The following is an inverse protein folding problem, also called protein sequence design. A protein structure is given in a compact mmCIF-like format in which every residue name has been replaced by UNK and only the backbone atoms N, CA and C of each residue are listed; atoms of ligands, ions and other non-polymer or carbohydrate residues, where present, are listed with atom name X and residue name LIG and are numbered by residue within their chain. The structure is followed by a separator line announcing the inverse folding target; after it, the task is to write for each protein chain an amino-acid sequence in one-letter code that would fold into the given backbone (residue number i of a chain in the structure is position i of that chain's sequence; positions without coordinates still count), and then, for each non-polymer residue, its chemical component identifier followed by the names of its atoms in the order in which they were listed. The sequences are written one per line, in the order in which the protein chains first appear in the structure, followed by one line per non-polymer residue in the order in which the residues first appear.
data_IF_426045679433
#
_entry.id   IF_426045679433
#
_cell.length_a   1.000
_cell.length_b   1.000
_cell.length_c   1.000
_cell.angle_alpha   90.00
_cell.angle_beta   90.00
_cell.angle_gamma   90.00
#
_symmetry.space_group_name_H-M   'P 1'
#
loop_
_entity.id
_entity.type
_entity.pdbx_description
1 polymer ?
#
# COMPACT_ATOMS: atom_id res chain seq x y z
N UNK A 1 -62.61 -37.58 -5.89
CA UNK A 1 -62.12 -36.33 -6.69
C UNK A 1 -60.29 -36.41 -6.22
N UNK A 2 -59.49 -36.36 -6.89
CA UNK A 2 -58.29 -36.08 -7.14
C UNK A 2 -57.44 -36.14 -6.17
N UNK A 3 -56.80 -37.06 -5.59
CA UNK A 3 -55.72 -37.48 -5.03
C UNK A 3 -54.16 -37.11 -5.63
N UNK A 4 -54.25 -37.64 -7.09
CA UNK A 4 -52.92 -37.62 -7.58
C UNK A 4 -52.68 -36.11 -8.59
N UNK A 5 -53.12 -35.13 -8.82
CA UNK A 5 -53.10 -33.66 -8.86
C UNK A 5 -52.16 -32.87 -8.24
N UNK A 6 -52.03 -32.66 -6.93
CA UNK A 6 -51.72 -31.97 -6.02
C UNK A 6 -49.68 -32.39 -5.98
N UNK A 7 -49.82 -33.89 -6.51
CA UNK A 7 -48.08 -33.93 -6.60
C UNK A 7 -47.13 -33.46 -7.95
N UNK A 8 -48.17 -33.23 -8.96
CA UNK A 8 -47.74 -33.23 -10.13
C UNK A 8 -47.87 -31.34 -10.63
N UNK A 9 -48.38 -30.82 -9.80
CA UNK A 9 -48.21 -29.40 -9.61
C UNK A 9 -46.90 -28.78 -8.82
N UNK A 10 -46.52 -29.74 -7.76
CA UNK A 10 -45.44 -29.25 -7.43
C UNK A 10 -44.15 -29.38 -7.87
N UNK A 11 -44.03 -30.71 -8.49
CA UNK A 11 -42.73 -30.59 -9.50
C UNK A 11 -42.80 -29.42 -10.30
N UNK A 12 -43.72 -28.85 -11.40
CA UNK A 12 -43.52 -27.74 -11.67
C UNK A 12 -42.74 -26.71 -10.94
N UNK A 13 -43.04 -26.42 -9.56
CA UNK A 13 -43.21 -25.66 -8.54
C UNK A 13 -41.70 -25.78 -8.28
N UNK A 14 -41.13 -26.73 -8.34
CA UNK A 14 -39.88 -26.54 -7.47
C UNK A 14 -38.90 -26.06 -8.49
N UNK A 15 -39.12 -26.73 -9.62
CA UNK A 15 -37.97 -26.47 -10.67
C UNK A 15 -38.01 -25.35 -11.24
N UNK A 16 -39.24 -24.65 -11.33
CA UNK A 16 -39.65 -23.33 -11.63
C UNK A 16 -38.97 -22.24 -10.83
N UNK A 17 -39.26 -22.95 -9.36
CA UNK A 17 -38.70 -21.68 -8.04
C UNK A 17 -37.23 -21.63 -7.57
N UNK A 18 -37.10 -22.99 -7.73
CA UNK A 18 -35.44 -23.63 -7.53
C UNK A 18 -34.88 -22.80 -8.70
N UNK A 19 -35.13 -23.02 -9.82
CA UNK A 19 -34.23 -22.55 -10.98
C UNK A 19 -34.35 -20.86 -10.63
N UNK A 20 -35.64 -20.40 -10.49
CA UNK A 20 -35.76 -18.52 -10.29
C UNK A 20 -34.54 -18.59 -8.83
N UNK A 21 -34.59 -19.30 -7.88
CA UNK A 21 -33.55 -19.00 -6.41
C UNK A 21 -32.54 -19.14 -7.26
N UNK A 22 -32.20 -20.27 -7.60
CA UNK A 22 -30.26 -20.32 -8.32
C UNK A 22 -29.96 -19.10 -9.41
N UNK A 23 -30.63 -18.99 -10.13
CA UNK A 23 -30.24 -17.43 -11.11
C UNK A 23 -30.04 -16.67 -10.23
N UNK A 24 -31.07 -15.90 -9.35
CA UNK A 24 -30.80 -15.06 -8.14
C UNK A 24 -29.43 -14.94 -7.45
N UNK A 25 -29.39 -16.28 -7.19
CA UNK A 25 -28.09 -16.59 -6.26
C UNK A 25 -26.59 -16.24 -7.01
N UNK A 26 -27.16 -16.74 -8.09
CA UNK A 26 -25.63 -16.60 -9.23
C UNK A 26 -25.41 -15.39 -9.60
N UNK A 27 -26.69 -14.54 -10.09
CA UNK A 27 -26.35 -13.32 -10.41
C UNK A 27 -26.13 -11.97 -8.82
N UNK A 28 -26.40 -12.65 -7.16
CA UNK A 28 -25.92 -12.38 -6.42
C UNK A 28 -24.15 -12.67 -6.20
N UNK A 29 -23.70 -13.32 -6.52
CA UNK A 29 -22.78 -14.11 -6.08
C UNK A 29 -21.74 -13.28 -6.78
N UNK A 30 -22.24 -13.25 -8.55
CA UNK A 30 -21.33 -12.27 -9.50
C UNK A 30 -21.23 -10.58 -9.05
N UNK A 31 -21.94 -10.34 -8.75
CA UNK A 31 -22.59 -8.93 -7.93
C UNK A 31 -21.61 -8.22 -6.91
N UNK A 32 -21.10 -9.70 -5.93
CA UNK A 32 -20.55 -9.90 -4.66
C UNK A 32 -18.80 -9.54 -5.60
N UNK A 33 -18.58 -10.45 -6.25
CA UNK A 33 -17.32 -11.01 -7.12
C UNK A 33 -17.15 -9.57 -7.56
N UNK A 34 -17.57 -9.26 -8.84
CA UNK A 34 -17.20 -7.60 -8.98
C UNK A 34 -16.99 -6.37 -8.19
N UNK A 35 -17.44 -6.26 -6.85
CA UNK A 35 -16.91 -5.40 -6.23
C UNK A 35 -16.18 -5.54 -5.10
N UNK A 36 -14.74 -6.42 -6.19
CA UNK A 36 -13.41 -6.52 -5.28
C UNK A 36 -12.80 -5.29 -6.06
N UNK A 37 -12.38 -4.81 -5.73
CA UNK A 37 -10.93 -3.28 -6.11
C UNK A 37 -10.21 -4.12 -7.24
N UNK A 38 -10.36 -3.37 -8.58
CA UNK A 38 -9.00 -3.88 -9.07
C UNK A 38 -7.75 -3.27 -8.73
N UNK A 39 -6.71 -4.33 -8.53
CA UNK A 39 -5.18 -3.69 -8.11
C UNK A 39 -4.73 -2.87 -9.16
N UNK A 40 -3.39 -2.63 -8.53
CA UNK A 40 -3.01 -0.99 -9.24
C UNK A 40 -1.39 -1.21 -8.93
N UNK A 41 -0.30 -1.25 -9.85
CA UNK A 41 1.13 -1.00 -9.06
C UNK A 41 0.97 0.36 -9.50
N UNK A 42 2.15 0.55 -8.45
CA UNK A 42 3.41 1.65 -7.89
C UNK A 42 4.55 1.43 -7.78
N UNK A 43 5.70 2.51 -8.39
CA UNK A 43 6.67 2.47 -8.31
C UNK A 43 7.62 3.19 -7.04
N UNK A 44 8.37 2.63 -6.22
CA UNK A 44 8.76 2.81 -5.14
C UNK A 44 10.59 3.15 -5.45
N UNK A 45 11.07 3.88 -5.41
CA UNK A 45 12.71 4.75 -5.38
C UNK A 45 13.39 4.57 -4.17
N UNK A 46 14.18 3.90 -3.89
CA UNK A 46 14.75 3.47 -3.14
C UNK A 46 16.20 3.58 -3.41
N UNK A 47 16.99 4.74 -2.32
CA UNK A 47 18.55 4.72 -2.48
C UNK A 47 19.50 3.50 -2.09
N UNK A 48 18.59 2.92 -1.52
CA UNK A 48 19.42 1.60 -1.26
C UNK A 48 18.28 0.48 -0.73
N UNK A 49 18.54 -0.18 -1.41
CA UNK A 49 17.37 -1.79 -1.17
C UNK A 49 17.64 -3.36 -0.58
N UNK A 50 18.36 -2.72 0.86
CA UNK A 50 18.96 -4.04 1.35
C UNK A 50 17.78 -5.01 2.01
N UNK A 51 18.03 -6.06 1.19
CA UNK A 51 17.04 -7.47 0.89
C UNK A 51 15.43 -7.08 0.80
N UNK A 52 14.82 -5.88 0.25
CA UNK A 52 13.95 -6.37 -0.26
C UNK A 52 14.18 -7.34 -1.33
N UNK A 53 12.96 -7.83 -1.52
CA UNK A 53 12.88 -9.13 -2.80
C UNK A 53 11.26 -9.57 -2.74
N UNK A 54 10.74 -9.75 -3.92
CA UNK A 54 9.95 -10.23 -4.21
C UNK A 54 9.48 -10.94 -4.35
N UNK A 55 7.78 -11.00 -3.35
CA UNK A 55 6.81 -11.36 -2.41
C UNK A 55 6.63 -10.60 -0.98
N UNK A 56 8.10 -9.47 -0.93
CA UNK A 56 8.02 -8.88 0.56
C UNK A 56 6.39 -7.74 0.54
N UNK A 57 6.24 -8.42 1.69
CA UNK A 57 4.76 -7.66 2.06
C UNK A 57 4.81 -6.18 2.21
N UNK A 58 3.77 -4.87 1.57
CA UNK A 58 3.53 -3.74 1.69
C UNK A 58 2.34 -3.25 2.54
N UNK A 59 3.22 -2.59 3.57
CA UNK A 59 2.06 -2.27 4.82
C UNK A 59 2.14 -0.75 5.09
N UNK A 60 0.53 0.08 4.85
CA UNK A 60 -0.02 0.73 5.83
C UNK A 60 -0.50 0.64 7.22
N UNK A 61 0.31 1.48 7.70
CA UNK A 61 0.10 1.27 9.08
C UNK A 61 -0.34 0.38 10.02
N UNK A 62 0.43 -0.76 9.48
CA UNK A 62 0.65 -2.04 9.91
C UNK A 62 -0.09 -3.18 9.78
N UNK A 63 -1.12 -2.35 8.36
CA UNK A 63 -2.25 -3.19 7.80
C UNK A 63 -1.58 -3.97 5.96
N UNK A 64 -1.36 -5.04 6.07
CA UNK A 64 -0.86 -5.87 4.48
C UNK A 64 -2.05 -5.10 3.60
N UNK A 65 -1.55 -4.29 2.29
CA UNK A 65 -2.07 -3.83 1.07
C UNK A 65 -1.52 -4.06 0.16
N UNK A 66 -0.60 -4.57 -0.04
CA UNK A 66 0.08 -5.39 -1.10
C UNK A 66 1.33 -6.04 -0.65
N UNK A 67 2.30 -6.58 -2.58
CA UNK A 67 3.38 -7.21 -2.43
C UNK A 67 4.23 -6.51 -3.63
N UNK A 68 5.54 -6.43 -3.08
CA UNK A 68 6.24 -6.34 -4.08
C UNK A 68 6.29 -7.61 -5.54
N UNK A 69 6.34 -7.04 -6.35
CA UNK A 69 6.49 -7.90 -7.92
C UNK A 69 7.60 -7.97 -8.38
N UNK A 70 8.20 -6.97 -8.60
CA UNK A 70 9.23 -6.66 -9.03
C UNK A 70 10.42 -5.68 -8.77
N UNK A 71 11.82 -6.08 -8.55
CA UNK A 71 13.06 -5.81 -8.76
C UNK A 71 13.97 -5.46 -8.71
N UNK A 72 14.14 -4.06 -9.17
CA UNK A 72 14.76 -3.17 -10.57
C UNK A 72 16.22 -2.67 -10.47
N UNK A 73 17.69 -3.13 -9.84
CA UNK A 73 18.42 -2.15 -9.45
C UNK A 73 18.97 -1.45 -10.72
N UNK A 74 19.35 -0.24 -10.40
CA UNK A 74 20.19 0.92 -11.23
C UNK A 74 21.37 1.38 -10.49
N UNK A 75 21.68 2.02 -11.28
CA UNK A 75 23.36 2.89 -10.48
C UNK A 75 23.19 3.59 -9.44
N UNK A 76 22.32 4.52 -9.23
CA UNK A 76 21.89 5.38 -8.20
C UNK A 76 20.68 4.74 -7.79
N UNK A 77 19.98 3.98 -7.69
CA UNK A 77 18.62 3.63 -6.60
C UNK A 77 18.42 2.62 -7.30
N UNK A 78 17.20 1.83 -6.30
CA UNK A 78 16.31 0.39 -6.34
C UNK A 78 15.36 1.10 -6.78
N UNK A 79 14.37 0.78 -8.26
CA UNK A 79 13.16 0.74 -8.36
C UNK A 79 12.22 -0.70 -8.15
N UNK A 80 11.37 -0.60 -6.84
CA UNK A 80 10.84 -1.60 -6.44
C UNK A 80 9.51 -1.14 -6.91
N UNK A 81 9.10 -2.55 -8.23
CA UNK A 81 7.49 -2.35 -8.61
C UNK A 81 6.87 -3.26 -7.03
N UNK A 82 5.67 -2.35 -6.90
CA UNK A 82 4.76 -2.86 -6.00
C UNK A 82 2.79 -2.84 -6.84
N UNK A 83 2.79 -4.28 -6.11
CA UNK A 83 0.96 -4.45 -6.55
C UNK A 83 0.42 -4.22 -5.33
N UNK A 84 -0.62 -3.17 -5.40
CA UNK A 84 -1.37 -3.17 -4.39
C UNK A 84 -2.94 -4.12 -4.75
N UNK A 85 -3.45 -4.31 -3.85
CA UNK A 85 -4.43 -5.55 -4.17
C UNK A 85 -5.72 -4.87 -4.36
N UNK A 86 -5.99 -3.44 -3.61
CA UNK A 86 -7.38 -2.91 -3.52
C UNK A 86 -7.30 -1.42 -3.54
N UNK A 87 -7.31 -1.07 -4.87
CA UNK A 87 -7.52 0.75 -5.01
C UNK A 87 -8.29 1.14 -4.76
N UNK A 88 -9.34 1.00 -3.89
CA UNK A 88 -10.19 1.69 -2.68
C UNK A 88 -9.99 1.83 -1.45
N UNK A 89 -9.80 0.92 -0.84
CA UNK A 89 -9.26 0.69 0.47
C UNK A 89 -7.58 0.78 1.00
N UNK A 90 -6.79 0.83 -0.16
CA UNK A 90 -5.47 0.58 -0.04
C UNK A 90 -4.79 2.20 -0.89
N UNK A 91 -5.56 3.31 -0.46
CA UNK A 91 -4.97 4.31 -1.36
C UNK A 91 -3.50 5.36 -0.46
N UNK A 92 -1.99 5.50 -1.68
CA UNK A 92 -1.20 6.00 -1.10
C UNK A 92 -0.98 7.21 -1.66
N UNK A 93 -1.15 8.29 -0.48
CA UNK A 93 -1.14 9.57 -0.21
C UNK A 93 0.15 9.86 -1.19
N UNK A 94 -0.13 10.78 -2.22
CA UNK A 94 1.58 11.70 -2.49
C UNK A 94 1.57 13.05 -1.39
N UNK A 95 2.44 12.59 -0.76
CA UNK A 95 2.77 14.07 0.06
C UNK A 95 3.71 15.13 -0.20
N UNK A 96 3.19 15.70 -1.71
CA UNK A 96 3.44 16.37 -2.28
C UNK A 96 3.22 18.01 -1.50
N UNK A 97 2.40 18.55 -0.21
CA UNK A 97 2.54 19.27 0.63
C UNK A 97 3.48 18.95 2.12
N UNK A 98 4.33 18.71 2.05
CA UNK A 98 5.10 18.95 3.27
C UNK A 98 5.72 20.35 3.45
N UNK A 99 5.04 21.62 4.12
CA UNK A 99 5.21 22.42 4.59
C UNK A 99 5.58 21.86 6.16
N UNK A 100 7.23 22.21 6.52
CA UNK A 100 6.99 21.39 8.01
C UNK A 100 6.67 22.31 9.32
N UNK A 101 5.94 21.27 9.94
CA UNK A 101 5.33 22.64 11.21
C UNK A 101 6.18 23.39 11.82
N UNK A 102 6.42 24.40 12.56
CA UNK A 102 7.52 25.17 13.19
C UNK A 102 7.51 24.62 14.06
N UNK A 103 8.85 24.07 13.89
CA UNK A 103 9.91 23.28 15.41
C UNK A 103 9.81 21.80 14.89
N UNK A 104 9.64 21.46 14.01
CA UNK A 104 9.51 20.11 13.48
C UNK A 104 11.24 20.03 12.41
N UNK A 105 11.91 19.13 12.82
CA UNK A 105 13.34 19.73 11.96
C UNK A 105 13.20 18.36 10.92
N UNK A 106 12.23 17.88 10.75
CA UNK A 106 12.32 16.44 10.49
C UNK A 106 10.95 16.24 9.65
N UNK A 107 10.63 16.23 8.05
CA UNK A 107 9.80 15.38 7.58
C UNK A 107 9.72 13.86 7.85
N UNK A 108 8.22 13.41 8.38
CA UNK A 108 8.38 12.02 8.55
C UNK A 108 7.13 11.51 7.56
N UNK A 109 7.05 12.05 6.34
CA UNK A 109 6.24 10.69 5.14
C UNK A 109 7.52 10.08 4.68
N UNK A 110 7.65 8.57 5.21
CA UNK A 110 8.42 8.12 4.86
C UNK A 110 8.11 6.90 4.91
N UNK A 111 8.22 6.53 3.48
CA UNK A 111 7.67 4.89 2.89
C UNK A 111 9.55 4.66 3.45
N UNK A 112 8.98 3.51 4.81
CA UNK A 112 10.51 3.38 5.22
C UNK A 112 10.81 1.47 4.60
N UNK A 113 11.85 0.83 3.83
CA UNK A 113 12.90 0.23 3.67
C UNK A 113 12.28 -0.30 5.40
N UNK A 114 12.21 -1.43 5.97
CA UNK A 114 12.66 -1.84 7.75
C UNK A 114 13.13 -3.34 7.36
N UNK A 115 14.22 -3.30 7.88
CA UNK A 115 14.99 -4.92 8.05
C UNK A 115 14.77 -4.89 10.00
N UNK A 116 13.87 -5.01 10.32
CA UNK A 116 14.42 -5.38 11.97
C UNK A 116 14.38 -6.82 12.48
N UNK A 117 15.49 -6.90 12.88
CA UNK A 117 15.55 -8.55 14.03
C UNK A 117 17.04 -8.73 13.16
N UNK A 118 17.30 -10.03 13.97
CA UNK A 118 18.21 -11.23 14.15
C UNK A 118 17.79 -12.39 13.20
N UNK A 119 16.58 -11.80 13.25
CA UNK A 119 16.16 -13.03 11.82
C UNK A 119 14.86 -11.87 10.93
N UNK A 120 15.68 -10.79 10.21
CA UNK A 120 14.72 -10.27 9.97
C UNK A 120 13.98 -10.35 8.56
N UNK A 121 12.53 -10.52 8.45
CA UNK A 121 12.28 -10.63 7.07
C UNK A 121 11.87 -9.08 6.76
N UNK A 122 12.58 -8.94 5.40
CA UNK A 122 12.04 -7.50 4.44
C UNK A 122 10.51 -7.04 4.83
N UNK A 123 10.55 -5.70 5.18
CA UNK A 123 9.53 -5.32 4.67
C UNK A 123 9.06 -3.60 4.42
N UNK A 124 8.33 -3.35 3.85
CA UNK A 124 7.86 -2.30 3.33
C UNK A 124 6.60 -1.43 4.11
N UNK A 125 7.10 -0.85 5.31
CA UNK A 125 6.03 0.23 5.72
C UNK A 125 5.56 1.77 5.25
N UNK A 126 4.73 1.87 5.16
CA UNK A 126 3.90 3.58 4.17
C UNK A 126 3.51 4.32 5.55
N UNK A 127 3.72 4.99 6.07
CA UNK A 127 3.28 6.00 7.59
C UNK A 127 2.77 7.59 6.73
N UNK A 128 1.65 7.46 6.36
CA UNK A 128 1.04 8.60 5.78
C UNK A 128 0.97 9.63 7.05
N UNK A 129 1.37 11.28 6.33
CA UNK A 129 1.49 12.20 7.20
C UNK A 129 -0.18 12.40 7.29
N UNK A 130 -0.41 12.96 8.31
CA UNK A 130 -1.44 14.24 9.04
C UNK A 130 -1.70 15.18 9.18
N UNK A 131 -2.40 16.31 7.86
CA UNK A 131 -3.55 15.94 7.16
C UNK A 131 -3.35 14.87 6.00
N UNK A 132 -4.75 14.47 5.91
CA UNK A 132 -4.43 13.29 4.78
C UNK A 132 -5.26 14.30 3.91
N UNK A 133 -4.76 14.28 2.23
CA UNK A 133 -5.13 14.86 1.33
C UNK A 133 -6.47 14.49 1.07
N UNK A 134 -7.48 15.51 0.77
CA UNK A 134 -9.04 15.08 0.25
C UNK A 134 -8.55 14.60 -1.25
N UNK A 135 -8.82 13.55 -1.89
CA UNK A 135 -8.79 13.07 -3.29
C UNK A 135 -10.30 12.90 -3.68
N UNK A 136 -10.49 13.01 -4.96
CA UNK A 136 -12.00 13.06 -5.61
C UNK A 136 -11.64 11.57 -6.67
N UNK A 137 -10.73 11.59 -7.38
CA UNK A 137 -10.17 10.59 -7.96
C UNK A 137 -9.40 8.90 -7.90
N UNK A 138 -9.42 8.49 -8.51
CA UNK A 138 -9.22 6.79 -8.01
C UNK A 138 -7.85 6.90 -8.94
N UNK A 139 -6.79 5.88 -8.01
CA UNK A 139 -5.79 5.38 -8.91
C UNK A 139 -5.33 5.29 -10.21
N UNK A 140 -6.78 4.39 -10.85
CA UNK A 140 -6.61 4.29 -12.45
C UNK A 140 -7.55 4.66 -13.27
N UNK A 141 -8.40 5.76 -12.43
CA UNK A 141 -8.79 7.32 -13.58
C UNK A 141 -7.73 7.71 -14.58
N UNK A 142 -7.89 8.12 -15.35
CA UNK A 142 -7.57 8.96 -16.11
C UNK A 142 -7.61 10.41 -16.04
N UNK A 143 -7.16 11.13 -15.23
CA UNK A 143 -6.44 11.88 -14.53
C UNK A 143 -6.29 12.65 -13.01
N UNK A 144 -5.71 11.26 -12.11
CA UNK A 144 -5.62 11.25 -11.04
C UNK A 144 -3.69 12.06 -11.55
N UNK A 145 -3.24 11.73 -11.63
CA UNK A 145 -1.64 12.62 -11.75
C UNK A 145 -1.80 14.23 -12.18
N UNK A 146 -2.90 14.50 -12.32
CA UNK A 146 -3.14 16.15 -12.70
C UNK A 146 -3.85 16.43 -11.21
N UNK A 147 -4.44 15.72 -10.13
CA UNK A 147 -4.78 15.73 -8.85
C UNK A 147 -3.42 15.85 -7.76
N UNK A 148 -2.63 15.27 -8.09
CA UNK A 148 -1.09 14.63 -7.57
C UNK A 148 -1.11 14.72 -6.03
N UNK A 149 -2.42 14.32 -5.47
CA UNK A 149 -2.49 14.15 -4.33
C UNK A 149 -2.62 12.75 -3.92
N UNK A 150 -2.72 11.60 -4.60
CA UNK A 150 -2.11 10.21 -4.61
C UNK A 150 -1.34 9.72 -5.20
N UNK A 151 -1.21 8.21 -5.11
CA UNK A 151 -0.34 7.85 -6.54
C UNK A 151 -1.09 7.14 -7.58
N UNK A 152 -1.30 7.23 -8.81
CA UNK A 152 -1.81 6.70 -9.50
C UNK A 152 -1.22 4.76 -9.94
N UNK A 153 -2.05 4.20 -10.87
CA UNK A 153 -1.15 3.48 -11.84
C UNK A 153 0.35 3.68 -12.85
N UNK A 154 1.17 2.99 -12.09
CA UNK A 154 2.39 2.80 -12.47
C UNK A 154 3.63 4.57 -11.88
N UNK A 155 2.83 5.13 -11.42
CA UNK A 155 2.69 6.32 -10.65
C UNK A 155 4.32 6.07 -10.00
N UNK A 156 5.28 6.70 -9.98
CA UNK A 156 6.89 6.86 -8.94
C UNK A 156 6.65 7.58 -7.70
N UNK A 157 7.34 7.03 -6.71
CA UNK A 157 7.21 8.00 -5.49
C UNK A 157 9.17 7.34 -4.68
N UNK A 158 9.49 8.47 -4.79
CA UNK A 158 10.60 8.65 -3.52
C UNK A 158 10.41 7.77 -1.86
N UNK A 159 10.79 6.49 -2.27
CA UNK A 159 10.97 6.17 -0.61
C UNK A 159 12.41 6.36 0.21
N UNK A 160 12.45 6.36 1.51
CA UNK A 160 13.61 6.48 1.91
C UNK A 160 14.04 5.35 3.32
N UNK A 161 15.27 5.10 3.51
CA UNK A 161 15.87 3.94 3.95
C UNK A 161 15.73 4.02 5.18
N UNK A 162 15.03 2.91 6.15
CA UNK A 162 15.11 3.09 7.96
C UNK A 162 16.12 3.59 8.38
N UNK A 163 16.44 4.35 8.61
CA UNK A 163 18.07 4.53 9.31
C UNK A 163 18.17 3.33 10.29
N UNK A 164 18.79 2.30 10.53
CA UNK A 164 19.72 1.30 11.59
C UNK A 164 19.97 2.19 12.55
N UNK A 165 19.78 1.43 13.98
CA UNK A 165 20.28 2.13 14.98
C UNK A 165 21.80 2.33 14.99
N UNK A 166 22.40 1.61 14.45
CA UNK A 166 23.47 1.66 14.28
C UNK A 166 24.17 3.23 13.91
N UNK A 167 23.65 3.55 12.57
CA UNK A 167 23.43 4.77 11.79
C UNK A 167 22.95 5.50 12.29
N UNK A 168 22.20 5.93 13.57
CA UNK A 168 21.51 6.71 14.20
C UNK A 168 23.05 7.26 15.37
N UNK A 169 23.65 6.57 16.02
CA UNK A 169 24.72 6.26 16.94
C UNK A 169 25.85 6.48 15.97
N UNK A 170 26.39 6.11 14.96
CA UNK A 170 27.57 6.55 14.50
C UNK A 170 27.27 8.48 14.20
N UNK A 171 26.32 8.56 13.67
CA UNK A 171 26.26 10.10 13.54
C UNK A 171 25.92 10.81 14.67
N UNK A 172 25.39 9.96 15.98
CA UNK A 172 25.47 10.83 17.19
C UNK A 172 26.62 11.06 18.11
N UNK A 173 27.74 9.99 17.64
CA UNK A 173 28.91 10.01 18.47
C UNK A 173 29.78 11.08 17.69
N UNK A 174 30.17 10.99 16.11
CA UNK A 174 30.62 12.58 15.14
C UNK A 174 30.00 13.77 15.96
N UNK A 175 28.90 13.86 15.81
CA UNK A 175 28.42 15.30 16.73
C UNK A 175 28.62 15.58 17.46
N UNK A 176 28.80 14.62 18.82
CA UNK A 176 29.15 14.83 20.55
C UNK A 176 31.11 15.09 19.77
N UNK A 177 31.59 14.30 19.10
CA UNK A 177 33.17 14.59 18.77
C UNK A 177 33.30 16.00 18.68
N UNK A 178 32.59 16.43 17.15
CA UNK A 178 32.40 17.65 16.95
C UNK A 178 31.86 18.46 17.84
N UNK A 179 31.33 18.89 18.69
CA UNK A 179 30.82 19.61 19.81
C UNK A 179 31.69 19.30 20.90
N UNK A 180 32.65 18.59 21.16
CA UNK A 180 33.79 18.56 21.95
C UNK A 180 35.00 19.41 21.72
N UNK A 181 35.56 19.16 20.64
CA UNK A 181 36.61 20.03 19.87
C UNK A 181 35.73 21.61 19.81
N UNK A 182 34.82 22.07 19.56
CA UNK A 182 34.53 23.35 19.68
C UNK A 182 34.19 23.97 20.87
N UNK A 183 34.12 23.03 22.05
CA UNK A 183 34.19 23.43 23.81
C UNK A 183 35.46 24.11 24.01
N UNK A 184 36.50 23.15 23.34
CA UNK A 184 37.97 23.36 23.42
C UNK A 184 39.02 23.86 22.46
N UNK A 185 38.09 24.63 21.41
CA UNK A 185 38.62 25.54 21.36
C UNK A 185 38.37 27.30 20.90
N UNK A 186 37.23 26.76 22.30
CA UNK A 186 36.44 28.65 22.53
C UNK A 186 37.05 28.71 24.24
#
# INVERSE_FOLDING_TARGET
MGKSSILEGGVGLFLLGGSALAIALVIWAKGVALRKALPYNAVFEFPLASGISVGTPVRIRGVQVGSVIDVRPSLDRVDVLVEVNDATSAIIPRNRHATPPPGLHSWRHVIEANQSGLIAEPLVDITPQLPLPVFTRNPLEPGCEEEGAIVCHNGHIKGQQARGAEACWLRWRVRMVARDERRERA
#
